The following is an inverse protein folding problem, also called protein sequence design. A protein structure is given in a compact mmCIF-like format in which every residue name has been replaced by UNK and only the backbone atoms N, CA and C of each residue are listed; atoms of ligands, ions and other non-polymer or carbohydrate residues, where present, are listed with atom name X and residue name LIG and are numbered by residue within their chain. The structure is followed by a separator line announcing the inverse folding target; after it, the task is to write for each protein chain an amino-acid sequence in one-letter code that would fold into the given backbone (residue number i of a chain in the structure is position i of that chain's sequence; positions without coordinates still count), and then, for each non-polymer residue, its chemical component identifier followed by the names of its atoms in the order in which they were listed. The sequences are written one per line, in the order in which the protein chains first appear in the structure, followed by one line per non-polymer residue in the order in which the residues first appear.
data_IF_614380000231
#
_entry.id   IF_614380000231
#
_cell.length_a   1.000
_cell.length_b   1.000
_cell.length_c   1.000
_cell.angle_alpha   90.00
_cell.angle_beta   90.00
_cell.angle_gamma   90.00
#
_symmetry.space_group_name_H-M   'P 1'
#
loop_
_entity.id
_entity.type
_entity.pdbx_description
1 polymer ?
#
# COMPACT_ATOMS: atom_id res chain seq x y z
N UNK A 1 7.68 23.14 2.30
CA UNK A 1 7.54 22.81 3.18
C UNK A 1 6.91 24.11 4.10
N UNK A 2 5.59 24.62 4.47
CA UNK A 2 4.98 25.34 5.41
C UNK A 2 5.68 25.54 6.65
N UNK A 3 6.68 26.01 6.99
CA UNK A 3 7.20 25.85 8.47
C UNK A 3 5.52 26.22 9.58
N UNK A 4 5.22 25.20 10.41
CA UNK A 4 4.13 25.71 10.96
C UNK A 4 4.64 26.29 12.20
N UNK A 5 3.72 27.12 12.64
CA UNK A 5 2.75 28.36 13.57
C UNK A 5 3.52 27.95 14.54
N UNK A 6 4.12 28.86 15.83
CA UNK A 6 4.44 28.16 17.32
C UNK A 6 3.33 27.86 17.84
N UNK A 7 1.98 28.26 17.30
CA UNK A 7 0.71 27.54 18.37
C UNK A 7 0.66 26.18 18.36
N UNK A 8 0.62 26.10 16.51
CA UNK A 8 0.56 24.59 15.95
C UNK A 8 1.63 23.86 16.95
N UNK A 9 2.80 24.21 17.01
CA UNK A 9 3.50 23.11 17.36
C UNK A 9 3.44 23.16 19.18
N UNK A 10 3.07 24.13 19.80
CA UNK A 10 2.53 23.82 21.42
C UNK A 10 0.82 22.67 21.60
N UNK A 11 0.50 22.93 20.54
CA UNK A 11 -0.54 22.31 19.99
C UNK A 11 -0.37 20.67 20.06
N UNK A 12 0.60 20.64 19.19
CA UNK A 12 0.97 18.97 18.91
C UNK A 12 2.03 18.84 20.21
N UNK A 13 2.67 19.37 21.68
CA UNK A 13 3.60 19.39 22.46
C UNK A 13 2.49 18.63 23.09
N UNK A 14 1.20 19.69 23.67
CA UNK A 14 -0.15 18.83 24.40
C UNK A 14 -0.84 17.74 24.12
N UNK A 15 -0.87 17.56 22.92
CA UNK A 15 -1.11 16.32 22.47
C UNK A 15 -0.25 14.76 22.38
N UNK A 16 0.83 15.42 22.30
CA UNK A 16 2.19 14.52 23.49
C UNK A 16 1.94 13.95 24.53
N UNK A 17 1.93 14.94 25.47
CA UNK A 17 1.10 14.65 26.86
C UNK A 17 0.29 13.85 26.99
N UNK A 18 -0.82 14.35 26.01
CA UNK A 18 -2.74 13.74 26.20
C UNK A 18 -2.14 12.35 25.68
N UNK A 19 -1.28 12.37 24.46
CA UNK A 19 -1.30 10.17 24.28
C UNK A 19 -0.63 9.58 25.59
N UNK A 20 0.69 10.38 25.98
CA UNK A 20 1.14 9.57 26.61
C UNK A 20 0.22 8.87 27.96
N UNK A 21 -0.70 10.57 29.02
CA UNK A 21 -1.70 9.87 30.02
C UNK A 21 -2.37 9.40 29.57
N UNK A 22 -3.13 9.30 27.94
CA UNK A 22 -3.93 8.37 27.77
C UNK A 22 -3.60 6.63 27.54
N UNK A 23 -2.48 6.28 27.55
CA UNK A 23 -2.07 5.29 27.33
C UNK A 23 -1.43 4.97 28.76
N UNK A 24 -0.84 5.21 29.82
CA UNK A 24 -0.74 5.13 31.47
C UNK A 24 -2.04 5.11 32.09
N UNK A 25 -3.38 5.74 31.65
CA UNK A 25 -4.49 5.31 32.49
C UNK A 25 -5.29 4.31 32.57
N UNK A 26 -5.13 3.78 34.01
CA UNK A 26 -6.48 2.99 34.00
C UNK A 26 -8.16 3.00 34.05
N UNK A 27 -8.46 2.60 33.27
CA UNK A 27 -8.54 2.18 32.20
C UNK A 27 -7.78 2.89 31.16
N UNK A 28 -7.16 2.63 29.81
CA UNK A 28 -6.83 3.89 29.10
C UNK A 28 -8.15 4.59 28.18
N UNK A 29 -7.47 6.04 28.09
CA UNK A 29 -8.37 6.62 27.44
C UNK A 29 -8.81 6.61 26.36
N UNK A 30 -8.96 5.75 25.92
CA UNK A 30 -9.28 5.39 24.07
C UNK A 30 -10.26 6.65 23.51
N UNK A 31 -11.06 7.43 23.60
CA UNK A 31 -11.38 8.36 23.26
C UNK A 31 -10.33 9.42 22.68
N UNK A 32 -9.18 9.83 24.25
CA UNK A 32 -7.94 11.03 23.54
C UNK A 32 -7.02 10.10 22.29
N UNK A 33 -7.23 8.50 22.58
CA UNK A 33 -6.60 8.57 21.30
C UNK A 33 -6.93 8.06 20.25
N UNK A 34 -8.14 7.89 20.14
CA UNK A 34 -9.11 8.04 19.10
C UNK A 34 -8.48 9.62 17.84
N UNK A 35 -8.85 10.45 19.36
CA UNK A 35 -8.70 11.81 18.60
C UNK A 35 -7.68 12.33 17.49
N UNK A 36 -6.52 11.75 18.40
CA UNK A 36 -4.82 12.13 18.41
C UNK A 36 -4.83 11.27 17.43
N UNK A 37 -5.23 10.04 17.04
CA UNK A 37 -4.53 9.31 15.95
C UNK A 37 -5.58 9.55 14.81
N UNK A 38 -6.40 10.06 14.64
CA UNK A 38 -7.54 10.45 13.67
C UNK A 38 -7.35 11.51 12.81
N UNK A 39 -7.21 12.52 13.91
CA UNK A 39 -7.63 14.16 13.54
C UNK A 39 -5.63 14.49 13.19
N UNK A 40 -4.71 13.79 12.96
CA UNK A 40 -3.48 14.59 13.23
C UNK A 40 -3.11 13.50 11.70
N UNK A 41 -2.18 14.91 10.87
CA UNK A 41 -1.58 14.06 9.99
C UNK A 41 -0.15 13.12 10.17
N UNK A 42 0.41 12.67 9.22
CA UNK A 42 1.51 11.44 9.69
C UNK A 42 2.45 12.13 9.81
N UNK A 43 2.55 13.35 9.33
CA UNK A 43 3.69 14.72 9.57
C UNK A 43 3.69 15.33 10.78
N UNK A 44 2.53 15.27 11.17
CA UNK A 44 2.44 15.57 13.12
C UNK A 44 2.81 14.56 13.84
N UNK A 45 2.06 13.52 13.61
CA UNK A 45 2.34 12.25 14.29
C UNK A 45 4.00 12.32 14.27
N UNK A 46 4.62 12.78 13.43
CA UNK A 46 6.41 12.06 13.33
C UNK A 46 6.73 13.99 14.61
N UNK A 47 5.95 14.50 14.46
CA UNK A 47 6.50 15.90 15.67
C UNK A 47 5.81 15.20 16.86
N UNK A 48 5.12 14.93 17.24
CA UNK A 48 4.44 14.25 18.63
C UNK A 48 5.74 13.15 18.63
N UNK A 49 5.87 12.30 17.97
CA UNK A 49 7.27 10.85 17.75
C UNK A 49 8.41 11.53 18.35
N UNK A 50 9.02 13.23 17.83
CA UNK A 50 9.66 13.66 18.56
C UNK A 50 10.13 14.49 20.06
N UNK A 51 8.95 15.01 20.57
CA UNK A 51 8.06 15.74 20.94
C UNK A 51 8.31 14.53 22.46
N UNK A 52 7.73 13.21 22.07
CA UNK A 52 7.68 12.04 22.88
C UNK A 52 8.77 11.51 23.33
N UNK A 53 9.50 11.66 22.59
CA UNK A 53 11.48 10.95 23.15
C UNK A 53 12.14 11.99 23.60
N UNK A 54 11.80 13.54 23.66
CA UNK A 54 12.73 14.53 24.15
C UNK A 54 11.54 14.47 25.86
N UNK A 55 10.29 14.35 25.87
CA UNK A 55 9.85 14.49 27.13
C UNK A 55 10.24 13.69 28.13
N UNK A 56 9.96 12.11 27.70
CA UNK A 56 9.77 10.98 28.15
C UNK A 56 10.84 9.92 28.13
N UNK A 57 12.13 10.60 27.42
CA UNK A 57 13.48 9.98 26.99
C UNK A 57 13.00 8.25 26.72
N UNK A 58 12.11 8.20 26.03
CA UNK A 58 11.59 6.81 25.56
C UNK A 58 11.11 7.08 24.19
N UNK A 59 11.48 5.53 23.37
CA UNK A 59 10.72 6.02 21.91
C UNK A 59 9.16 5.77 22.28
N UNK A 60 8.66 6.33 21.68
CA UNK A 60 6.55 6.35 21.63
C UNK A 60 6.30 4.69 21.44
N UNK A 61 6.96 4.01 20.40
CA UNK A 61 6.79 2.74 19.75
C UNK A 61 7.02 1.93 21.25
N UNK A 62 8.01 2.27 22.08
CA UNK A 62 8.40 1.31 23.10
C UNK A 62 7.04 1.35 23.86
N UNK A 63 6.49 2.05 24.65
CA UNK A 63 4.84 2.59 25.37
C UNK A 63 4.07 1.77 24.80
N UNK A 64 3.63 2.33 23.41
CA UNK A 64 2.95 1.45 22.81
C UNK A 64 2.68 -0.20 22.33
N UNK A 65 4.17 -0.75 22.59
CA UNK A 65 4.20 -1.93 22.64
C UNK A 65 3.67 -2.51 23.96
N UNK A 66 3.94 -1.97 25.17
CA UNK A 66 4.25 -2.30 26.69
C UNK A 66 2.73 -1.66 26.73
N UNK A 67 2.08 -1.04 26.61
CA UNK A 67 0.96 -0.58 27.04
C UNK A 67 -0.71 -0.75 25.95
N UNK A 68 -0.41 -0.94 25.31
CA UNK A 68 -1.49 -1.42 24.02
C UNK A 68 -1.19 -2.83 23.31
N UNK A 69 -2.64 -3.47 22.89
CA UNK A 69 -2.95 -5.00 22.69
C UNK A 69 -3.53 -4.95 21.34
N UNK A 70 -3.79 -6.05 21.47
CA UNK A 70 -4.05 -6.81 19.88
C UNK A 70 -3.83 -5.37 18.30
N UNK A 71 -5.31 -5.25 17.94
CA UNK A 71 -5.39 -4.33 16.79
C UNK A 71 -5.59 -3.25 16.99
N UNK A 72 -5.63 -2.33 18.17
CA UNK A 72 -5.13 -1.20 18.78
C UNK A 72 -4.04 -0.90 18.60
N UNK A 73 -2.37 -1.94 19.14
CA UNK A 73 -1.70 -1.78 19.49
C UNK A 73 -1.17 -1.66 17.73
N UNK A 74 -1.52 -2.40 16.67
CA UNK A 74 -0.68 -2.84 15.64
C UNK A 74 -1.31 -1.23 14.98
N UNK A 75 -2.54 -0.82 14.59
CA UNK A 75 -2.74 0.55 13.86
C UNK A 75 -2.06 1.44 14.74
N UNK A 76 -1.92 1.88 15.70
CA UNK A 76 -1.31 2.71 16.73
C UNK A 76 0.38 3.18 15.98
N UNK A 77 0.59 2.00 16.01
CA UNK A 77 2.32 2.10 15.19
C UNK A 77 2.48 2.10 13.93
N UNK A 78 1.27 1.61 12.98
CA UNK A 78 1.37 1.96 11.78
C UNK A 78 1.52 3.34 11.57
N UNK A 79 0.46 4.12 12.50
CA UNK A 79 0.44 5.40 12.21
C UNK A 79 1.45 6.74 13.00
N UNK A 80 1.89 5.90 13.56
CA UNK A 80 3.34 6.45 13.88
C UNK A 80 4.71 6.46 13.55
N UNK A 81 4.49 5.55 12.55
CA UNK A 81 5.77 5.03 11.38
C UNK A 81 5.38 6.21 10.36
N UNK A 82 6.47 6.48 10.00
CA UNK A 82 6.63 7.30 8.28
C UNK A 82 6.16 6.45 7.73
N UNK A 83 5.08 6.85 5.97
CA UNK A 83 4.64 5.90 5.24
C UNK A 83 6.22 4.53 4.62
N UNK A 84 7.16 5.22 4.77
CA UNK A 84 8.52 4.24 4.41
C UNK A 84 8.83 3.26 5.35
N UNK A 85 8.74 3.83 6.46
CA UNK A 85 9.08 2.92 7.86
C UNK A 85 8.01 1.67 7.42
N UNK A 86 6.84 2.09 7.73
CA UNK A 86 5.43 0.98 7.51
C UNK A 86 5.79 0.30 6.70
N UNK A 87 5.78 0.36 5.03
CA UNK A 87 5.87 -0.05 3.64
C UNK A 87 7.48 -1.10 4.08
N UNK A 88 8.43 -0.37 4.64
CA UNK A 88 9.56 -1.44 5.28
C UNK A 88 9.35 -2.68 6.15
N UNK A 89 8.45 -1.94 6.70
CA UNK A 89 8.29 -3.30 8.20
C UNK A 89 7.15 -4.47 7.61
N UNK A 90 6.35 -3.97 6.46
CA UNK A 90 5.49 -4.66 5.59
C UNK A 90 5.88 -5.68 5.12
N UNK A 91 7.02 -4.76 4.29
CA UNK A 91 7.87 -5.57 3.38
C UNK A 91 8.63 -6.75 3.82
N UNK A 92 9.05 -6.15 4.86
CA UNK A 92 9.92 -7.53 5.78
C UNK A 92 9.17 -8.54 5.96
N UNK A 93 7.94 -8.23 6.56
CA UNK A 93 6.91 -9.50 7.38
C UNK A 93 6.59 -10.35 6.09
N UNK A 94 6.39 -10.21 4.91
CA UNK A 94 5.53 -10.17 4.15
C UNK A 94 6.60 -10.93 3.25
N UNK A 95 8.16 -10.78 3.13
CA UNK A 95 9.29 -11.60 2.21
C UNK A 95 9.65 -12.79 3.10
N UNK A 96 9.76 -12.40 5.06
CA UNK A 96 10.61 -13.28 5.56
C UNK A 96 9.35 -14.05 6.42
N UNK A 97 7.88 -14.49 6.40
CA UNK A 97 7.00 -15.20 6.70
C UNK A 97 7.41 -16.89 6.08
N UNK A 98 6.52 -17.67 7.02
CA UNK A 98 6.77 -18.93 6.16
C UNK A 98 6.67 -19.21 4.78
N UNK A 99 5.39 -18.21 4.45
CA UNK A 99 5.21 -18.37 3.19
C UNK A 99 4.96 -16.89 3.06
N UNK A 100 5.51 -16.53 1.90
CA UNK A 100 5.78 -15.43 1.56
C UNK A 100 3.94 -14.22 1.11
N UNK A 101 3.68 -13.10 1.91
CA UNK A 101 2.71 -12.76 2.03
C UNK A 101 2.85 -11.96 0.04
N UNK A 102 2.88 -12.58 -1.38
CA UNK A 102 2.59 -11.89 -2.22
C UNK A 102 2.07 -10.61 -2.29
N UNK A 103 0.78 -10.89 -2.01
CA UNK A 103 -0.29 -9.66 -1.86
C UNK A 103 0.23 -8.46 -1.54
N UNK A 104 0.86 -8.70 -0.51
CA UNK A 104 0.94 -7.23 0.40
C UNK A 104 2.81 -6.99 -0.05
N UNK A 105 3.42 -7.89 -1.28
CA UNK A 105 4.71 -7.45 -1.75
C UNK A 105 4.04 -7.06 -3.20
N UNK A 106 3.51 -7.89 -4.20
CA UNK A 106 2.74 -7.14 -5.01
C UNK A 106 2.25 -5.61 -4.89
N UNK A 107 1.19 -5.08 -3.83
CA UNK A 107 1.01 -3.69 -3.21
C UNK A 107 1.78 -2.53 -2.97
N UNK A 108 2.70 -2.91 -2.64
CA UNK A 108 3.76 -1.86 -2.35
C UNK A 108 5.01 -1.75 -3.95
N UNK A 109 5.33 -2.57 -4.03
CA UNK A 109 6.10 -2.59 -5.14
C UNK A 109 4.73 -1.43 -6.48
N UNK A 110 4.09 -1.96 -6.38
CA UNK A 110 3.32 -1.38 -7.87
C UNK A 110 2.68 0.04 -7.32
N UNK A 111 2.38 0.17 -6.39
CA UNK A 111 1.53 1.40 -6.01
C UNK A 111 2.59 2.32 -5.09
N UNK A 112 3.47 2.01 -5.24
CA UNK A 112 4.67 3.04 -4.65
C UNK A 112 5.41 3.59 -5.71
N UNK A 113 5.62 5.12 -5.64
CA UNK A 113 6.57 5.95 -6.78
C UNK A 113 7.96 5.09 -6.19
N UNK A 114 9.09 5.26 -7.23
CA UNK A 114 10.01 4.67 -7.18
C UNK A 114 11.59 5.45 -6.09
N UNK A 115 10.93 6.44 -6.17
CA UNK A 115 11.75 7.66 -4.84
C UNK A 115 11.30 7.28 -3.49
N UNK A 116 10.23 6.41 -3.70
CA UNK A 116 9.34 5.98 -1.98
C UNK A 116 10.38 4.73 -2.06
N UNK A 117 10.42 3.78 -2.68
CA UNK A 117 10.78 2.49 -3.32
C UNK A 117 12.77 2.71 -2.83
N UNK A 118 12.96 4.05 -3.38
CA UNK A 118 14.55 4.01 -3.18
C UNK A 118 14.71 4.55 -1.39
N UNK A 119 13.70 4.97 -0.81
CA UNK A 119 14.02 5.30 0.55
C UNK A 119 13.27 3.91 1.71
N UNK A 120 12.86 3.09 0.48
CA UNK A 120 12.27 1.80 1.73
C UNK A 120 13.64 1.20 1.20
N UNK A 121 14.61 0.74 0.27
CA UNK A 121 15.61 0.47 0.50
C UNK A 121 16.66 0.53 1.58
N UNK A 122 17.19 1.55 1.60
CA UNK A 122 17.61 2.68 2.74
C UNK A 122 17.47 2.03 3.70
N UNK A 123 16.08 1.84 4.37
CA UNK A 123 15.77 2.01 5.50
C UNK A 123 15.89 0.53 5.88
N UNK A 124 15.08 -0.12 5.29
CA UNK A 124 15.06 -1.80 5.09
C UNK A 124 16.73 -2.53 5.63
N UNK A 125 17.84 -2.08 4.98
CA UNK A 125 19.26 -2.26 5.34
C UNK A 125 19.36 -1.63 6.54
N UNK A 126 18.68 -0.46 7.14
CA UNK A 126 19.01 0.30 8.36
C UNK A 126 18.72 -0.43 9.65
N UNK A 127 17.21 -1.13 9.18
CA UNK A 127 17.17 -1.96 9.96
C UNK A 127 16.73 -3.45 10.34
N UNK A 128 17.31 -4.13 9.06
CA UNK A 128 17.18 -5.61 9.78
C UNK A 128 18.81 -6.25 8.65
N UNK A 129 19.54 -5.13 8.83
CA UNK A 129 21.16 -5.07 8.51
C UNK A 129 21.52 -5.94 7.17
N UNK A 130 20.38 -6.82 5.93
CA UNK A 130 20.43 -7.39 5.01
C UNK A 130 19.59 -5.63 4.28
N UNK A 131 19.72 -6.57 2.60
CA UNK A 131 19.16 -5.81 1.93
C UNK A 131 17.72 -6.25 1.53
N UNK A 132 17.22 -4.94 1.13
CA UNK A 132 15.63 -5.50 0.51
C UNK A 132 15.73 -6.67 -0.89
N UNK A 133 16.98 -6.03 -1.66
CA UNK A 133 17.41 -7.03 -2.53
C UNK A 133 17.58 -8.63 -2.36
N UNK A 134 18.53 -8.69 -1.38
CA UNK A 134 18.54 -9.84 -0.69
C UNK A 134 17.25 -10.99 -0.58
N UNK A 135 16.53 -10.34 0.10
CA UNK A 135 15.39 -11.22 0.52
C UNK A 135 14.52 -11.24 -0.29
N UNK A 136 14.54 -11.13 -1.38
CA UNK A 136 14.00 -10.89 -3.03
C UNK A 136 14.69 -11.74 -3.65
N UNK A 137 15.80 -12.11 -3.45
CA UNK A 137 16.35 -13.32 -4.05
C UNK A 137 15.96 -14.30 -3.61
N UNK A 138 15.78 -14.63 -2.38
CA UNK A 138 15.37 -15.35 -1.18
C UNK A 138 14.27 -16.13 -1.64
N UNK A 139 13.29 -15.54 -2.35
CA UNK A 139 11.82 -15.97 -2.76
C UNK A 139 11.81 -16.77 -3.83
N UNK A 140 13.15 -17.74 -4.16
CA UNK A 140 13.49 -18.57 -5.31
C UNK A 140 12.75 -18.76 -6.35
N UNK A 141 11.77 -17.50 -6.68
CA UNK A 141 10.68 -17.54 -7.69
C UNK A 141 11.74 -16.89 -9.37
N UNK A 142 12.02 -17.46 -9.89
CA UNK A 142 13.50 -16.49 -11.19
C UNK A 142 12.55 -15.92 -11.97
N UNK A 143 11.29 -15.63 -12.27
CA UNK A 143 10.49 -14.44 -13.14
C UNK A 143 9.98 -13.00 -12.02
N UNK A 144 9.33 -13.87 -10.69
CA UNK A 144 9.07 -12.88 -9.75
C UNK A 144 9.81 -12.40 -9.29
N UNK A 145 10.77 -12.60 -8.65
CA UNK A 145 12.15 -11.89 -8.34
C UNK A 145 12.44 -10.66 -9.70
N UNK A 146 13.16 -11.62 -10.65
CA UNK A 146 13.24 -10.50 -11.70
C UNK A 146 12.70 -9.10 -12.01
N UNK A 147 10.58 -9.34 -11.91
CA UNK A 147 10.24 -8.31 -11.85
C UNK A 147 9.83 -7.45 -10.94
N UNK A 148 10.14 -7.83 -9.61
CA UNK A 148 10.64 -7.16 -8.51
C UNK A 148 11.68 -5.95 -8.37
N UNK A 149 12.85 -6.83 -9.26
CA UNK A 149 14.10 -6.11 -8.69
C UNK A 149 13.98 -5.53 -10.35
N UNK A 150 13.22 -5.58 -11.11
CA UNK A 150 13.01 -4.67 -12.50
C UNK A 150 12.41 -3.29 -11.76
N UNK A 151 11.19 -3.58 -11.43
CA UNK A 151 10.24 -2.52 -10.43
C UNK A 151 11.30 -1.76 -9.57
N UNK A 152 12.19 -2.13 -9.24
CA UNK A 152 13.08 -1.22 -8.29
C UNK A 152 13.96 -0.23 -9.15
N UNK A 153 14.35 -1.02 -9.93
CA UNK A 153 15.28 -0.07 -10.54
C UNK A 153 14.54 0.70 -11.86
N UNK A 154 13.44 0.83 -12.49
CA UNK A 154 13.12 1.32 -13.61
C UNK A 154 12.20 2.53 -12.89
N UNK A 155 12.13 3.52 -13.48
CA UNK A 155 11.76 4.87 -13.22
C UNK A 155 10.29 4.98 -14.59
N UNK A 156 9.30 4.81 -14.21
CA UNK A 156 7.98 5.14 -15.09
C UNK A 156 8.14 6.38 -15.84
N UNK A 157 8.11 6.46 -17.19
CA UNK A 157 7.35 7.81 -17.52
C UNK A 157 6.55 8.40 -16.73
N UNK A 158 6.66 9.42 -16.90
CA UNK A 158 5.30 10.40 -16.38
C UNK A 158 3.96 11.32 -17.59
N UNK A 159 4.42 10.45 -18.84
CA UNK A 159 3.51 11.10 -19.92
C UNK A 159 3.56 9.74 -21.08
N UNK A 160 2.55 9.85 -21.75
CA UNK A 160 2.64 9.13 -23.01
C UNK A 160 4.01 9.44 -23.57
N UNK A 161 4.43 7.87 -24.33
CA UNK A 161 5.39 8.35 -25.00
C UNK A 161 5.27 7.06 -26.56
N UNK A 162 4.10 6.49 -26.67
CA UNK A 162 4.13 5.67 -27.91
C UNK A 162 2.71 6.43 -28.72
N UNK A 163 2.56 6.27 -29.95
CA UNK A 163 1.37 6.30 -31.14
C UNK A 163 0.70 5.25 -30.78
N UNK A 164 -0.82 5.17 -31.44
CA UNK A 164 -1.86 4.56 -31.54
C UNK A 164 -1.62 3.34 -32.38
N UNK A 165 -0.51 3.40 -33.34
CA UNK A 165 -0.17 2.13 -34.03
C UNK A 165 1.14 1.90 -32.92
N UNK A 166 2.05 1.87 -32.11
CA UNK A 166 2.61 1.36 -31.51
C UNK A 166 1.69 0.42 -30.62
N UNK A 167 0.81 0.98 -30.10
CA UNK A 167 -0.39 0.30 -28.98
C UNK A 167 -0.85 -0.95 -30.23
N UNK A 168 -0.95 -0.86 -31.01
CA UNK A 168 -1.73 -1.69 -31.21
C UNK A 168 -0.64 -2.92 -32.08
N UNK A 169 0.85 -2.57 -32.41
CA UNK A 169 1.50 -3.55 -32.35
C UNK A 169 2.26 -3.87 -31.15
N UNK A 170 2.32 -3.67 -30.12
CA UNK A 170 2.49 -4.10 -28.96
C UNK A 170 1.45 -4.98 -28.33
N UNK A 171 -0.20 -4.52 -28.39
CA UNK A 171 -0.90 -5.51 -28.41
C UNK A 171 -1.12 -7.11 -29.19
N UNK A 172 -0.67 -6.71 -30.45
CA UNK A 172 -0.47 -7.92 -31.41
C UNK A 172 0.71 -9.01 -30.15
N UNK A 173 2.19 -8.22 -30.09
CA UNK A 173 3.17 -8.65 -29.95
C UNK A 173 2.86 -9.59 -28.46
N UNK A 174 1.94 -9.03 -27.51
CA UNK A 174 1.58 -9.76 -26.14
C UNK A 174 0.68 -11.04 -26.81
N UNK A 175 0.00 -10.97 -27.29
CA UNK A 175 -0.66 -12.38 -27.80
C UNK A 175 0.28 -12.83 -28.29
N UNK A 176 1.40 -12.82 -29.43
CA UNK A 176 2.38 -13.63 -30.44
C UNK A 176 2.94 -14.34 -29.46
N UNK A 177 3.57 -13.63 -28.61
CA UNK A 177 5.07 -13.74 -27.98
C UNK A 177 4.50 -13.95 -26.94
N UNK A 178 3.33 -13.44 -25.50
CA UNK A 178 3.23 -13.64 -24.25
C UNK A 178 2.82 -14.60 -23.87
N UNK A 179 0.86 -14.32 -24.07
CA UNK A 179 0.06 -15.15 -23.13
C UNK A 179 0.21 -16.37 -24.25
N UNK A 180 0.38 -16.79 -24.86
CA UNK A 180 -0.29 -18.05 -26.06
C UNK A 180 1.28 -18.72 -25.90
N UNK A 181 1.99 -18.42 -25.93
CA UNK A 181 3.20 -19.49 -25.73
C UNK A 181 3.64 -19.70 -24.41
N UNK A 182 3.96 -21.13 -23.95
CA UNK A 182 3.85 -21.70 -22.46
C UNK A 182 5.07 -20.98 -21.78
N UNK A 183 5.57 -19.87 -22.27
CA UNK A 183 7.00 -19.50 -21.71
C UNK A 183 6.35 -17.26 -21.80
N UNK A 184 6.30 -17.04 -20.54
CA UNK A 184 6.06 -15.84 -20.63
C UNK A 184 7.28 -15.02 -21.01
N UNK A 185 7.73 -14.21 -22.26
CA UNK A 185 8.18 -12.92 -22.62
C UNK A 185 8.57 -12.27 -21.26
N UNK A 186 9.84 -12.48 -20.13
CA UNK A 186 9.87 -11.65 -19.04
C UNK A 186 10.51 -10.49 -19.77
N UNK A 187 10.93 -10.20 -20.70
CA UNK A 187 11.47 -8.73 -21.17
C UNK A 187 10.18 -8.14 -21.93
N UNK A 188 9.57 -8.96 -22.47
CA UNK A 188 7.99 -7.87 -23.44
C UNK A 188 7.29 -7.84 -22.28
N UNK A 189 7.11 -8.90 -21.35
CA UNK A 189 6.44 -8.06 -20.14
C UNK A 189 7.32 -6.79 -19.33
N UNK A 190 8.19 -7.09 -19.28
CA UNK A 190 9.39 -5.91 -18.47
C UNK A 190 9.04 -4.26 -19.42
N UNK A 191 9.31 -4.74 -20.25
CA UNK A 191 9.12 -3.27 -21.46
C UNK A 191 7.75 -2.84 -21.22
N UNK A 192 6.35 -3.61 -21.77
CA UNK A 192 5.01 -2.99 -21.49
C UNK A 192 4.51 -2.83 -20.31
N UNK A 193 4.71 -3.49 -18.85
CA UNK A 193 3.97 -2.86 -17.69
C UNK A 193 5.27 -2.45 -16.83
N UNK A 194 6.48 -2.28 -17.17
CA UNK A 194 7.06 -1.43 -16.22
C UNK A 194 7.68 0.19 -16.91
N UNK A 195 7.84 0.12 -18.25
CA UNK A 195 8.74 1.26 -18.79
C UNK A 195 7.54 2.03 -19.79
N UNK A 196 6.57 1.48 -19.93
CA UNK A 196 5.17 2.58 -20.38
C UNK A 196 4.46 3.07 -18.93
N UNK A 197 4.06 4.80 -19.97
CA UNK A 197 3.49 5.56 -18.96
C UNK A 197 2.20 4.96 -18.74
N UNK A 198 1.76 5.44 -17.34
CA UNK A 198 0.19 5.15 -17.37
C UNK A 198 -0.91 5.53 -18.51
N UNK A 199 -0.56 6.28 -19.34
CA UNK A 199 -1.43 6.93 -20.51
C UNK A 199 -0.83 5.99 -21.84
N UNK A 200 0.18 5.15 -21.92
CA UNK A 200 0.60 4.40 -22.83
C UNK A 200 -0.21 3.05 -22.46
N UNK A 201 -0.05 2.50 -20.88
CA UNK A 201 -0.85 1.60 -20.60
C UNK A 201 -2.44 1.45 -21.25
N UNK A 202 -2.90 2.53 -20.60
CA UNK A 202 -4.05 2.26 -21.92
C UNK A 202 -4.43 2.78 -22.89
N UNK A 203 -3.99 3.28 -23.81
CA UNK A 203 -3.69 3.22 -25.17
C UNK A 203 -3.75 1.43 -25.07
N UNK A 204 -2.55 0.81 -24.79
CA UNK A 204 -2.79 -0.43 -25.30
C UNK A 204 -3.91 -1.78 -24.57
N UNK A 205 -4.27 -1.18 -24.07
CA UNK A 205 -5.31 -1.77 -23.43
C UNK A 205 -6.36 -1.99 -23.36
N UNK A 206 -6.82 -0.36 -24.62
CA UNK A 206 -7.86 -0.13 -25.85
C UNK A 206 -7.33 -0.71 -26.73
N UNK A 207 -6.20 -0.60 -27.45
CA UNK A 207 -5.91 -1.34 -28.80
C UNK A 207 -5.69 -2.66 -28.51
N UNK A 208 -6.09 -3.32 -27.25
CA UNK A 208 -5.90 -5.11 -27.22
C UNK A 208 -7.55 -5.38 -27.34
N UNK A 209 -8.28 -4.79 -26.79
CA UNK A 209 -9.31 -4.91 -26.64
C UNK A 209 -10.22 -4.74 -28.09
N UNK A 210 -9.61 -3.64 -28.94
CA UNK A 210 -9.75 -3.44 -30.38
C UNK A 210 -10.24 -4.79 -31.05
N UNK A 211 -8.86 -4.77 -30.80
CA UNK A 211 -8.47 -6.29 -32.10
C UNK A 211 -8.83 -7.53 -31.50
N UNK A 212 -9.03 -8.25 -29.95
CA UNK A 212 -9.37 -9.51 -29.65
C UNK A 212 -10.53 -9.30 -28.89
N UNK A 213 -11.73 -8.28 -28.81
CA UNK A 213 -12.79 -8.86 -28.15
C UNK A 213 -12.83 -8.66 -26.47
N UNK A 214 -11.39 -8.58 -26.49
CA UNK A 214 -11.72 -9.56 -24.70
C UNK A 214 -10.08 -8.33 -23.86
N UNK A 215 -10.73 -8.22 -22.37
CA UNK A 215 -9.75 -6.96 -21.89
C UNK A 215 -8.37 -8.36 -21.84
N UNK A 216 -6.93 -7.10 -21.98
CA UNK A 216 -5.88 -7.81 -21.50
C UNK A 216 -6.28 -8.18 -19.72
N UNK A 217 -6.55 -8.07 -19.23
CA UNK A 217 -6.70 -8.64 -18.15
C UNK A 217 -7.25 -9.91 -17.62
N UNK A 218 -8.62 -10.06 -18.87
CA UNK A 218 -9.13 -10.83 -18.65
C UNK A 218 -8.07 -12.37 -19.15
N UNK A 219 -7.29 -11.72 -20.58
CA UNK A 219 -6.44 -12.35 -20.96
C UNK A 219 -5.66 -13.12 -20.08
N UNK A 220 -4.68 -11.52 -19.60
CA UNK A 220 -3.54 -12.57 -18.64
C UNK A 220 -4.78 -13.31 -17.28
N UNK A 221 -5.79 -13.14 -16.61
CA UNK A 221 -6.67 -14.26 -16.25
C UNK A 221 -6.59 -15.49 -16.23
N UNK A 222 -6.66 -15.69 -17.63
CA UNK A 222 -7.56 -16.99 -18.39
C UNK A 222 -5.79 -17.92 -18.44
N UNK A 223 -5.14 -17.44 -19.12
CA UNK A 223 -3.75 -17.74 -19.50
C UNK A 223 -2.61 -17.58 -18.97
N UNK A 224 -2.11 -16.88 -17.76
CA UNK A 224 -1.00 -16.88 -16.87
C UNK A 224 -2.12 -17.68 -15.77
N UNK A 225 -1.27 -18.18 -14.58
CA UNK A 225 -0.94 -18.65 -13.52
C UNK A 225 -0.14 -17.88 -12.31
N UNK A 226 -0.29 -18.29 -10.89
CA UNK A 226 0.76 -17.91 -9.96
C UNK A 226 1.21 -16.48 -9.84
N UNK A 227 2.31 -16.54 -9.59
CA UNK A 227 2.57 -15.44 -8.83
C UNK A 227 3.03 -13.84 -10.22
N UNK A 228 3.22 -14.67 -11.25
CA UNK A 228 2.88 -13.89 -12.60
C UNK A 228 1.84 -12.79 -12.86
N UNK A 229 0.92 -13.83 -12.77
CA UNK A 229 -0.42 -13.55 -13.08
C UNK A 229 -1.14 -12.25 -11.97
N UNK A 230 -0.56 -12.65 -10.86
CA UNK A 230 -0.95 -11.77 -9.77
C UNK A 230 -0.16 -10.71 -9.81
N UNK A 231 0.68 -10.43 -10.45
CA UNK A 231 2.07 -9.37 -10.27
C UNK A 231 1.66 -8.87 -11.56
N UNK A 232 1.13 -9.26 -12.79
CA UNK A 232 0.63 -8.53 -13.73
C UNK A 232 -0.51 -7.44 -13.64
N UNK A 233 -1.22 -8.48 -12.91
CA UNK A 233 -2.99 -8.00 -12.51
C UNK A 233 -2.78 -6.42 -11.88
N UNK A 234 -2.10 -6.90 -10.81
CA UNK A 234 -1.78 -5.80 -10.01
C UNK A 234 -1.62 -4.34 -10.99
N UNK A 235 -0.21 -4.35 -11.47
CA UNK A 235 0.09 -3.28 -12.56
C UNK A 235 -0.53 -2.61 -12.96
N UNK A 236 -1.35 -3.80 -13.75
CA UNK A 236 -3.02 -3.20 -14.34
C UNK A 236 -3.34 -2.25 -13.40
N UNK A 237 -4.39 -2.62 -12.87
CA UNK A 237 -4.85 -2.15 -11.78
C UNK A 237 -3.77 -0.84 -10.88
N UNK A 238 -3.42 -1.53 -10.55
CA UNK A 238 -2.28 -0.39 -9.67
C UNK A 238 -1.86 1.27 -10.03
N UNK A 239 -1.63 0.40 -11.65
CA UNK A 239 -1.52 1.73 -12.22
C UNK A 239 -2.28 2.84 -13.14
N UNK A 240 -3.31 1.91 -13.52
CA UNK A 240 -4.43 2.65 -13.91
C UNK A 240 -5.34 3.14 -13.50
N UNK A 241 -5.91 2.08 -12.53
CA UNK A 241 -6.78 2.80 -11.28
C UNK A 241 -6.36 2.11 -10.24
N UNK A 242 -5.56 3.29 -9.51
CA UNK A 242 -5.32 2.57 -8.21
C UNK A 242 -6.07 2.38 -7.08
N UNK A 243 -7.15 3.94 -7.24
CA UNK A 243 -7.88 3.88 -6.46
C UNK A 243 -9.04 2.73 -6.19
N UNK A 244 -9.41 2.06 -7.15
CA UNK A 244 -10.22 0.95 -7.23
C UNK A 244 -9.93 -0.07 -7.02
N UNK A 245 -8.27 -0.39 -7.18
CA UNK A 245 -7.21 -1.11 -6.78
C UNK A 245 -7.54 -1.17 -5.29
N UNK A 246 -7.64 -0.41 -4.36
CA UNK A 246 -7.34 -0.36 -3.22
C UNK A 246 -8.95 -0.47 -2.94
N UNK A 247 -10.09 -0.17 -3.20
CA UNK A 247 -11.45 -0.62 -3.13
C UNK A 247 -11.61 -1.76 -2.94
N UNK A 248 -11.26 -2.73 -3.76
CA UNK A 248 -11.41 -3.65 -4.23
C UNK A 248 -10.44 -4.57 -3.30
N UNK A 249 -9.24 -4.44 -2.70
CA UNK A 249 -8.70 -4.95 -1.81
C UNK A 249 -9.28 -4.52 -0.69
N UNK A 250 -9.69 -3.74 -0.08
CA UNK A 250 -10.77 -2.84 1.20
C UNK A 250 -11.56 -4.11 1.00
N UNK A 251 -12.47 -3.97 0.39
CA UNK A 251 -13.83 -4.81 0.37
C UNK A 251 -13.13 -6.35 0.85
N UNK A 252 -12.41 -7.14 -0.37
CA UNK A 252 -12.01 -8.41 0.21
C UNK A 252 -11.29 -8.53 1.34
N UNK A 253 -10.38 -7.75 2.06
CA UNK A 253 -10.24 -7.81 3.53
C UNK A 253 -10.90 -7.53 4.32
N UNK A 254 -12.38 -7.53 4.35
CA UNK A 254 -13.48 -7.28 5.18
C UNK A 254 -14.78 -8.27 5.32
N UNK A 255 -14.74 -8.47 3.61
CA UNK A 255 -16.03 -9.79 3.07
C UNK A 255 -15.38 -11.39 3.79
N UNK A 256 -16.31 -12.02 4.63
CA UNK A 256 -15.99 -13.07 4.79
C UNK A 256 -16.18 -13.27 6.42
N UNK A 257 -16.15 -14.39 6.51
CA UNK A 257 -15.71 -14.39 8.35
C UNK A 257 -14.36 -14.04 8.87
N UNK A 258 -14.41 -12.90 9.68
CA UNK A 258 -13.36 -12.29 10.15
C UNK A 258 -12.22 -11.18 9.02
N UNK A 259 -11.83 -10.25 9.71
CA UNK A 259 -11.24 -9.02 8.70
C UNK A 259 -9.72 -9.40 8.48
N UNK A 260 -9.52 -9.31 7.49
CA UNK A 260 -8.16 -9.29 7.37
C UNK A 260 -7.24 -7.56 7.60
N UNK A 261 -7.02 -7.81 8.61
CA UNK A 261 -6.50 -6.56 9.96
C UNK A 261 -5.22 -5.76 8.69
N UNK A 262 -4.88 -6.37 8.43
CA UNK A 262 -3.27 -6.25 7.97
C UNK A 262 -3.16 -5.50 6.89
N UNK A 263 -4.29 -5.92 5.88
CA UNK A 263 -4.87 -5.61 4.89
C UNK A 263 -5.39 -3.94 5.04
N UNK A 264 -6.53 -4.48 5.60
CA UNK A 264 -7.33 -3.53 6.24
C UNK A 264 -6.30 -2.08 6.57
N UNK A 265 -5.63 -2.18 7.57
CA UNK A 265 -4.85 -1.08 8.37
C UNK A 265 -3.64 -0.73 7.15
N UNK A 266 -3.01 -1.72 6.20
CA UNK A 266 -1.69 -0.98 4.86
C UNK A 266 -2.55 -0.29 4.72
N UNK A 267 -4.11 -0.32 3.80
CA UNK A 267 -4.82 0.56 2.50
C UNK A 267 -5.05 1.96 3.56
N UNK A 268 -5.61 1.66 4.67
CA UNK A 268 -6.33 3.01 5.38
C UNK A 268 -5.06 3.84 5.77
N UNK A 269 -4.20 3.45 5.94
CA UNK A 269 -2.71 3.91 7.11
C UNK A 269 -1.91 4.75 6.08
N UNK A 270 -1.85 3.79 4.47
CA UNK A 270 -1.12 4.65 3.41
C UNK A 270 -2.24 5.52 2.04
N UNK A 271 -3.40 5.18 2.52
CA UNK A 271 -4.08 5.99 1.74
C UNK A 271 -4.82 6.80 2.35
N UNK A 272 -5.12 7.40 3.33
CA UNK A 272 -6.14 8.07 4.54
C UNK A 272 -5.58 9.82 3.96
N UNK A 273 -4.16 9.60 3.70
CA UNK A 273 -3.99 11.30 3.27
C UNK A 273 -3.41 11.49 1.56
N UNK A 274 -3.99 10.37 0.42
CA UNK A 274 -3.66 10.52 -0.70
C UNK A 274 -4.59 10.60 -1.37
N UNK A 275 -5.62 9.54 -1.51
CA UNK A 275 -7.07 9.04 -2.29
C UNK A 275 -7.95 8.27 -1.86
N UNK A 276 -8.11 8.81 -0.41
CA UNK A 276 -9.52 7.81 0.17
C UNK A 276 -10.50 8.31 -0.06
N UNK A 277 -11.00 9.35 -0.43
CA UNK A 277 -11.77 9.82 -1.40
C UNK A 277 -12.66 9.17 -2.82
N UNK A 278 -11.70 9.05 -3.22
CA UNK A 278 -11.62 8.60 -4.45
C UNK A 278 -11.73 6.63 -4.35
N UNK A 279 -11.43 6.17 -3.57
CA UNK A 279 -11.46 5.11 -2.81
C UNK A 279 -12.71 4.50 -2.52
N UNK A 280 -13.36 5.63 -1.78
CA UNK A 280 -14.78 5.14 -0.94
C UNK A 280 -15.47 5.02 -2.11
N UNK A 281 -15.71 6.26 -3.15
CA UNK A 281 -16.65 6.43 -4.34
C UNK A 281 -16.66 5.19 -5.21
N UNK A 282 -15.16 4.48 -5.45
CA UNK A 282 -14.78 3.21 -6.12
C UNK A 282 -15.73 1.80 -5.04
N UNK A 283 -15.42 2.05 -3.78
CA UNK A 283 -15.81 1.29 -2.99
C UNK A 283 -17.66 1.11 -3.09
N UNK A 284 -18.44 2.06 -2.77
CA UNK A 284 -19.46 2.13 -2.64
C UNK A 284 -19.93 1.56 -4.52
N UNK A 285 -19.55 2.50 -5.22
CA UNK A 285 -19.93 1.77 -6.98
C UNK A 285 -20.00 0.70 -6.96
N UNK A 286 -18.47 -0.61 -6.89
CA UNK A 286 -18.68 -1.80 -7.27
C UNK A 286 -19.08 -2.69 -6.54
N UNK A 287 -19.10 -2.12 -5.06
CA UNK A 287 -20.15 -3.07 -3.93
C UNK A 287 -21.73 -2.85 -3.26
N UNK A 288 -21.82 -1.50 -3.85
CA UNK A 288 -23.06 -0.91 -3.36
C UNK A 288 -23.09 -1.15 -1.80
N UNK A 289 -22.52 -0.86 -0.78
CA UNK A 289 -21.70 -0.53 0.61
C UNK A 289 -21.20 0.32 0.42
N UNK A 290 -21.16 1.12 2.18
CA UNK A 290 -20.22 2.15 2.55
C UNK A 290 -18.78 1.68 3.30
N UNK A 291 -17.72 1.85 2.82
CA UNK A 291 -16.56 0.85 3.67
C UNK A 291 -16.78 1.26 5.15
N UNK A 292 -17.48 2.07 5.13
CA UNK A 292 -17.62 2.75 7.17
C UNK A 292 -18.37 1.82 7.93
N UNK A 293 -19.50 1.12 6.49
CA UNK A 293 -20.13 0.32 7.60
C UNK A 293 -20.13 -1.63 7.69
N UNK A 294 -19.12 -1.26 6.59
CA UNK A 294 -18.32 -2.32 6.83
C UNK A 294 -17.44 -3.10 7.86
N UNK A 295 -17.02 -1.86 7.88
CA UNK A 295 -15.93 -1.35 8.99
C UNK A 295 -16.58 -1.31 10.04
N UNK A 296 -17.80 -1.31 10.50
CA UNK A 296 -18.54 -1.14 11.59
C UNK A 296 -19.20 -2.25 11.99
N UNK A 297 -19.19 -3.06 10.83
CA UNK A 297 -20.06 -4.35 11.25
C UNK A 297 -19.00 -5.15 11.75
N UNK A 298 -17.71 -5.52 11.35
CA UNK A 298 -16.38 -6.39 11.64
C UNK A 298 -15.68 -6.31 12.78
N UNK A 299 -15.49 -4.68 12.91
CA UNK A 299 -15.03 -4.51 13.99
C UNK A 299 -15.26 -3.84 15.55
N UNK A 300 -14.59 -3.51 16.42
CA UNK A 300 -14.69 -3.01 17.29
C UNK A 300 -14.48 -2.08 18.69
N UNK A 301 -14.78 -0.94 19.33
CA UNK A 301 -14.04 -0.37 20.12
C UNK A 301 -13.18 0.64 19.67
N UNK A 302 -12.25 1.56 20.16
CA UNK A 302 -11.58 2.17 19.45
C UNK A 302 -10.44 2.15 18.10
N UNK A 303 -9.88 0.46 17.89
CA UNK A 303 -9.87 0.34 16.65
C UNK A 303 -10.86 0.57 15.73
N UNK A 304 -11.66 0.49 15.67
CA UNK A 304 -12.94 0.52 14.98
C UNK A 304 -13.50 2.15 14.41
N UNK A 305 -13.30 3.10 15.68
CA UNK A 305 -13.41 4.05 15.45
C UNK A 305 -11.99 4.84 14.77
N UNK A 306 -11.21 4.44 14.74
CA UNK A 306 -9.52 5.13 13.93
C UNK A 306 -10.09 4.57 12.52
N UNK A 307 -10.90 3.47 12.25
CA UNK A 307 -10.75 2.62 10.47
C UNK A 307 -11.94 4.14 10.33
N UNK A 308 -12.87 3.79 10.91
CA UNK A 308 -13.69 5.02 10.49
C UNK A 308 -12.90 6.50 9.78
N UNK A 309 -12.82 6.83 10.94
CA UNK A 309 -12.12 7.91 10.82
C UNK A 309 -11.28 8.10 9.50
N UNK A 310 -10.44 7.80 9.43
CA UNK A 310 -9.50 7.02 8.45
C UNK A 310 -10.10 7.22 7.18
N UNK A 311 -10.82 6.09 7.13
CA UNK A 311 -12.03 5.86 5.50
C UNK A 311 -12.52 7.73 5.93
N UNK A 312 -12.97 8.21 6.54
CA UNK A 312 -13.70 9.71 6.15
C UNK A 312 -12.89 10.81 5.55
N UNK A 313 -11.53 10.61 5.51
CA UNK A 313 -10.46 11.49 5.33
C UNK A 313 -10.49 11.72 3.69
#
# INVERSE_FOLDING_TARGET
MNQKSSQDLKALEMSTSQFHDAIFNKPISEDILVNILSTTSNLDRQIIRRYYKKLYNVPIQSDIKEKLSSSLKDITLALFDTSYEYDTRELHRALTSFMADENTIIEIFVSRPKSHLDLIQKIYKKFYKTSLQTDIINLKSNEFTQFLLAIMSTQRPNQQTISINDAYNIAKDIIKNGIKNYGTDVNLFKEVFLEKSREDLILICRAFFELYKKSLYDSIEADLSGRNRKLLKGILFGVITPAQWFAKKAFKAIEGLGTDENTLNRILVSRCEVDMEAIREYYFRDNNTDIKNDIHGDTSGAYRKILINLSSK
#
